data_IF_672759736899
#
_entry.id   IF_672759736899
#
_cell.length_a   1.000
_cell.length_b   1.000
_cell.length_c   1.000
_cell.angle_alpha   90.00
_cell.angle_beta   90.00
_cell.angle_gamma   90.00
#
_symmetry.space_group_name_H-M   'P 1'
#
loop_
_entity.id
_entity.type
_entity.pdbx_description
1 polymer ?
#
# COMPACT_ATOMS: atom_id res chain seq x y z
N UNK A 1 -7.35 10.42 -10.23
CA UNK A 1 -6.15 10.21 -9.20
C UNK A 1 -5.23 11.25 -9.67
N UNK A 2 -4.06 11.09 -8.87
CA UNK A 2 -3.39 12.05 -8.93
C UNK A 2 -2.54 11.90 -10.71
N UNK A 3 -2.12 11.26 -11.07
CA UNK A 3 -1.85 11.21 -12.57
C UNK A 3 -2.75 12.40 -13.57
N UNK A 4 -4.09 12.07 -13.59
CA UNK A 4 -5.10 12.64 -14.42
C UNK A 4 -5.12 14.04 -13.51
N UNK A 5 -5.00 13.70 -12.36
CA UNK A 5 -5.15 15.68 -11.89
C UNK A 5 -4.02 16.35 -11.97
N UNK A 6 -2.73 16.35 -12.04
CA UNK A 6 -1.65 16.73 -12.33
C UNK A 6 -2.12 16.89 -14.28
N UNK A 7 -2.28 16.09 -14.83
CA UNK A 7 -2.49 16.39 -16.38
C UNK A 7 -3.66 17.29 -16.76
N UNK A 8 -4.18 17.32 -15.70
CA UNK A 8 -5.61 18.03 -15.89
C UNK A 8 -5.16 19.64 -15.23
N UNK A 9 -4.45 19.78 -14.33
CA UNK A 9 -3.94 21.07 -13.68
C UNK A 9 -2.82 21.69 -14.71
N UNK A 10 -1.83 20.79 -15.65
CA UNK A 10 -0.88 21.28 -17.24
C UNK A 10 -1.49 21.82 -18.21
N UNK A 11 -3.00 20.98 -18.22
CA UNK A 11 -3.66 21.59 -19.90
C UNK A 11 -4.53 23.06 -18.78
N UNK A 12 -4.55 22.94 -18.17
CA UNK A 12 -5.50 23.98 -17.43
C UNK A 12 -6.86 23.89 -17.56
N UNK A 13 -7.35 22.53 -17.18
CA UNK A 13 -8.66 22.07 -17.45
C UNK A 13 -8.91 20.86 -16.05
N UNK A 14 -10.66 21.34 -15.92
CA UNK A 14 -10.93 20.39 -14.93
C UNK A 14 -10.62 19.06 -14.46
N UNK A 15 -10.23 18.23 -13.84
CA UNK A 15 -9.95 16.54 -13.39
C UNK A 15 -11.23 16.50 -14.35
N UNK A 16 -12.41 16.29 -13.59
CA UNK A 16 -13.43 15.38 -14.23
C UNK A 16 -13.33 15.69 -15.80
N UNK A 17 -13.61 16.61 -16.41
CA UNK A 17 -13.45 16.98 -17.89
C UNK A 17 -12.32 16.44 -18.65
N UNK A 18 -11.09 16.29 -18.46
CA UNK A 18 -9.87 15.46 -18.09
C UNK A 18 -10.69 14.19 -18.45
N UNK A 19 -10.34 13.86 -17.42
CA UNK A 19 -10.89 12.12 -17.77
C UNK A 19 -11.77 11.80 -18.11
N UNK A 20 -13.15 11.98 -18.33
CA UNK A 20 -13.98 11.60 -19.09
C UNK A 20 -14.00 11.71 -20.78
N UNK A 21 -12.99 13.00 -20.98
CA UNK A 21 -12.85 13.36 -22.96
C UNK A 21 -11.74 11.94 -22.77
N UNK A 22 -10.85 12.06 -21.77
CA UNK A 22 -9.76 10.79 -22.16
C UNK A 22 -10.68 9.31 -22.19
N UNK A 23 -11.52 9.05 -21.39
CA UNK A 23 -12.08 7.85 -21.21
C UNK A 23 -12.81 7.67 -22.89
N UNK A 24 -13.67 8.63 -23.24
CA UNK A 24 -14.40 8.82 -24.42
C UNK A 24 -13.55 8.60 -25.69
N UNK A 25 -12.04 9.07 -25.97
CA UNK A 25 -10.97 8.72 -26.67
C UNK A 25 -10.58 7.65 -26.33
N UNK A 26 -10.21 7.39 -25.77
CA UNK A 26 -10.10 5.80 -25.40
C UNK A 26 -10.72 4.86 -26.00
N UNK A 27 -12.09 4.90 -25.57
CA UNK A 27 -13.41 4.13 -26.09
C UNK A 27 -12.95 3.95 -27.17
N UNK A 28 -13.26 5.27 -27.88
CA UNK A 28 -12.77 5.17 -29.75
C UNK A 28 -11.60 4.54 -30.42
N UNK A 29 -10.68 4.62 -29.58
CA UNK A 29 -9.46 3.88 -30.25
C UNK A 29 -9.70 2.37 -30.00
N UNK A 30 -10.18 1.89 -28.56
CA UNK A 30 -10.51 0.28 -28.58
C UNK A 30 -11.43 -0.14 -29.99
N UNK A 31 -13.08 0.64 -30.24
CA UNK A 31 -13.66 0.43 -30.83
C UNK A 31 -13.01 0.28 -32.23
N UNK A 32 -12.20 1.41 -32.75
CA UNK A 32 -11.30 1.25 -34.22
C UNK A 32 -10.13 0.03 -34.22
N UNK A 33 -10.13 -1.07 -33.27
CA UNK A 33 -9.47 -2.15 -32.95
C UNK A 33 -9.93 -3.15 -33.45
N UNK A 34 -11.13 -3.00 -33.95
CA UNK A 34 -12.37 -4.34 -33.90
C UNK A 34 -12.51 -5.35 -32.76
N UNK A 35 -12.17 -4.69 -31.65
CA UNK A 35 -12.80 -5.84 -30.38
C UNK A 35 -14.08 -5.89 -30.10
N UNK A 36 -14.54 -7.03 -29.76
CA UNK A 36 -15.99 -7.50 -29.64
C UNK A 36 -16.14 -6.96 -27.62
N UNK A 37 -16.16 -5.48 -27.55
CA UNK A 37 -16.35 -5.14 -25.94
C UNK A 37 -17.88 -5.18 -26.03
N UNK A 38 -18.61 -5.75 -25.08
CA UNK A 38 -19.49 -5.15 -24.63
C UNK A 38 -19.31 -4.02 -23.91
N UNK A 39 -19.95 -2.95 -24.20
CA UNK A 39 -19.90 -1.53 -23.97
C UNK A 39 -21.16 -1.39 -22.78
N UNK A 40 -22.02 -2.19 -22.85
CA UNK A 40 -23.43 -1.92 -22.03
C UNK A 40 -22.79 -2.10 -20.52
N UNK A 41 -21.50 -2.77 -20.54
CA UNK A 41 -20.90 -3.03 -18.93
C UNK A 41 -19.65 -2.72 -18.89
N UNK A 42 -19.69 -1.12 -19.30
CA UNK A 42 -18.66 -0.25 -19.12
C UNK A 42 -18.97 -0.11 -17.16
N UNK A 43 -17.30 -0.07 -16.71
CA UNK A 43 -17.24 0.67 -15.21
C UNK A 43 -16.70 1.17 -15.08
N UNK A 44 -17.60 2.81 -14.99
CA UNK A 44 -16.19 3.96 -14.30
C UNK A 44 -16.02 4.70 -13.05
N UNK A 45 -14.86 3.80 -12.70
CA UNK A 45 -14.08 3.59 -11.05
C UNK A 45 -14.29 5.38 -10.69
N UNK A 46 -14.43 6.10 -10.99
CA UNK A 46 -14.25 7.73 -10.30
C UNK A 46 -15.75 8.34 -10.42
N UNK A 47 -16.65 6.94 -10.81
CA UNK A 47 -18.10 7.87 -10.61
C UNK A 47 -18.45 7.58 -9.34
N UNK A 48 -19.69 8.02 -8.99
CA UNK A 48 -20.47 8.56 -7.24
C UNK A 48 -20.97 6.94 -7.45
N UNK A 49 -21.58 6.42 -8.54
CA UNK A 49 -22.15 4.45 -8.40
C UNK A 49 -21.52 3.46 -8.47
N UNK A 50 -20.25 4.24 -8.51
CA UNK A 50 -18.82 3.19 -8.18
C UNK A 50 -18.44 3.16 -6.90
N UNK A 51 -17.62 4.40 -6.83
CA UNK A 51 -17.01 4.71 -5.39
C UNK A 51 -17.97 4.45 -4.00
N UNK A 52 -18.89 4.95 -4.44
CA UNK A 52 -20.29 4.93 -2.93
C UNK A 52 -19.94 3.34 -2.31
N UNK A 53 -19.49 2.31 -3.19
CA UNK A 53 -19.23 0.79 -2.62
C UNK A 53 -17.88 0.80 -1.86
N UNK A 54 -16.93 1.45 -2.51
CA UNK A 54 -16.11 1.59 -1.53
C UNK A 54 -15.50 2.22 -0.19
N UNK A 55 -16.46 3.54 -0.80
CA UNK A 55 -16.89 4.11 0.89
C UNK A 55 -17.60 3.45 1.73
N UNK A 56 -18.53 2.41 1.41
CA UNK A 56 -19.42 1.77 1.99
C UNK A 56 -18.47 0.40 2.61
N UNK A 57 -18.02 0.03 2.17
CA UNK A 57 -16.73 -1.42 2.64
C UNK A 57 -15.79 -0.32 3.38
N UNK A 58 -15.36 1.00 2.81
CA UNK A 58 -14.65 1.36 4.20
C UNK A 58 -15.21 1.51 5.67
N UNK A 59 -16.44 2.26 5.64
CA UNK A 59 -16.97 2.40 6.60
C UNK A 59 -17.01 0.85 7.46
N UNK A 60 -17.74 -0.07 6.91
CA UNK A 60 -17.67 -1.19 7.63
C UNK A 60 -15.94 -1.78 7.73
N UNK A 61 -15.26 -1.93 7.55
CA UNK A 61 -14.05 -1.97 7.66
C UNK A 61 -13.94 -1.29 9.35
N UNK A 62 -14.21 0.13 8.73
CA UNK A 62 -13.80 0.57 10.34
C UNK A 62 -14.42 0.31 11.24
N UNK A 63 -15.67 -0.01 11.20
CA UNK A 63 -16.66 -0.33 12.42
C UNK A 63 -16.39 -1.26 13.36
N UNK A 64 -15.22 -2.14 12.43
CA UNK A 64 -14.85 -3.86 12.53
C UNK A 64 -13.59 -3.43 12.63
N UNK A 65 -13.09 -2.37 13.24
CA UNK A 65 -11.40 -2.20 13.47
C UNK A 65 -10.30 -2.99 12.73
N UNK A 66 -11.24 -2.89 11.72
CA UNK A 66 -9.63 -3.54 10.72
C UNK A 66 -9.10 -2.52 9.48
N UNK A 67 -9.74 -1.02 9.81
CA UNK A 67 -9.15 0.07 9.44
C UNK A 67 -9.27 1.08 10.69
N UNK A 68 -8.23 1.60 11.13
CA UNK A 68 -8.14 2.15 12.45
C UNK A 68 -7.21 3.65 11.93
N UNK A 69 -7.51 4.69 12.48
CA UNK A 69 -6.72 5.95 12.42
C UNK A 69 -5.52 6.57 13.51
N UNK A 70 -4.48 6.43 13.06
CA UNK A 70 -3.08 7.05 13.14
C UNK A 70 -2.44 7.92 13.11
N UNK A 71 -1.75 8.49 13.79
CA UNK A 71 -0.57 9.58 13.11
C UNK A 71 0.65 8.59 12.24
N UNK A 72 1.50 9.09 11.64
CA UNK A 72 2.23 8.35 10.96
C UNK A 72 3.39 9.25 10.29
N UNK A 73 4.70 9.28 10.18
CA UNK A 73 5.54 9.69 9.39
C UNK A 73 5.35 9.24 7.53
N UNK A 74 5.27 9.85 7.14
CA UNK A 74 5.22 9.73 5.30
C UNK A 74 6.08 10.49 4.70
N UNK A 75 6.44 10.48 3.46
CA UNK A 75 7.27 10.67 2.42
C UNK A 75 6.50 12.29 1.49
N UNK A 76 6.68 13.32 1.91
CA UNK A 76 5.99 14.19 1.51
C UNK A 76 6.95 15.14 0.42
N UNK A 77 5.95 15.14 -0.73
CA UNK A 77 6.47 15.68 -1.48
C UNK A 77 6.30 17.28 -1.97
N UNK A 78 7.05 18.45 -1.25
CA UNK A 78 6.21 20.06 -1.33
C UNK A 78 6.25 20.37 -2.51
N UNK A 79 6.67 19.89 -3.71
CA UNK A 79 6.45 20.27 -5.51
C UNK A 79 4.86 20.06 -5.29
N UNK A 80 4.69 18.77 -5.39
CA UNK A 80 3.68 17.59 -5.79
C UNK A 80 2.64 18.15 -4.78
N UNK A 81 2.78 18.33 -3.26
CA UNK A 81 2.07 18.67 -2.28
C UNK A 81 1.11 17.25 -2.32
N UNK A 82 1.83 16.11 -1.96
CA UNK A 82 1.28 14.75 -1.66
C UNK A 82 2.53 13.68 -1.25
N UNK A 83 1.67 12.89 -0.89
CA UNK A 83 2.36 11.80 -0.04
C UNK A 83 2.96 11.15 -0.83
N UNK A 84 4.48 10.61 -1.00
CA UNK A 84 4.69 9.68 -1.47
C UNK A 84 5.07 8.11 -0.60
N UNK A 85 4.73 6.72 -2.07
CA UNK A 85 5.43 6.01 -1.31
C UNK A 85 6.78 5.54 -1.54
N UNK A 86 7.29 4.68 -0.44
CA UNK A 86 9.19 4.08 -0.65
C UNK A 86 9.62 4.12 -2.10
N UNK A 87 8.82 3.26 -2.82
CA UNK A 87 8.99 3.14 -4.66
C UNK A 87 9.38 4.54 -5.43
N UNK A 88 8.35 5.81 -4.59
CA UNK A 88 8.60 6.56 -5.17
C UNK A 88 9.41 7.35 -5.32
N UNK A 89 9.77 7.35 -4.12
CA UNK A 89 11.28 7.77 -3.55
C UNK A 89 12.59 7.43 -4.00
N UNK A 90 13.33 7.83 -4.50
CA UNK A 90 14.58 7.85 -5.81
C UNK A 90 15.61 8.84 -5.16
N UNK A 91 16.76 8.30 -4.40
CA UNK A 91 17.53 9.03 -4.13
C UNK A 91 17.49 10.50 -3.24
N UNK A 92 16.29 9.88 -2.26
CA UNK A 92 15.66 11.20 -1.32
C UNK A 92 14.97 12.00 -1.89
N UNK A 93 14.88 12.04 -3.45
CA UNK A 93 13.85 12.62 -3.96
C UNK A 93 12.62 12.21 -4.80
N UNK A 94 11.81 13.04 -5.05
CA UNK A 94 10.27 12.64 -5.66
C UNK A 94 10.21 12.04 -7.08
N UNK A 95 10.15 11.43 -7.47
CA UNK A 95 10.35 10.30 -8.87
C UNK A 95 9.75 11.09 -9.94
N UNK A 96 8.55 12.12 -9.54
CA UNK A 96 7.83 13.49 -10.37
C UNK A 96 8.82 14.59 -10.39
N UNK A 97 8.72 14.84 -9.69
CA UNK A 97 8.79 16.49 -9.70
C UNK A 97 10.28 16.73 -9.09
N UNK A 98 11.44 15.41 -8.77
CA UNK A 98 12.91 15.65 -9.12
C UNK A 98 12.70 16.27 -6.86
N UNK A 99 11.74 17.22 -6.58
CA UNK A 99 11.89 17.67 -5.48
C UNK A 99 12.72 16.58 -3.70
N UNK A 100 13.30 17.32 -3.19
CA UNK A 100 13.75 16.37 -1.86
C UNK A 100 12.50 16.49 -1.36
N UNK A 101 12.10 15.21 -0.39
CA UNK A 101 11.19 14.53 0.16
C UNK A 101 11.43 15.22 1.36
N UNK A 102 10.23 15.50 1.97
CA UNK A 102 10.51 15.64 3.63
C UNK A 102 9.60 14.53 4.33
N UNK A 103 10.20 14.36 5.54
CA UNK A 103 9.10 13.87 6.95
C UNK A 103 8.49 14.42 7.00
N UNK A 104 6.96 13.89 7.09
CA UNK A 104 5.90 14.75 7.98
C UNK A 104 5.22 13.62 8.45
N UNK A 105 4.78 14.45 9.92
CA UNK A 105 3.49 13.45 10.45
C UNK A 105 2.35 13.99 10.21
N UNK A 106 1.36 12.84 9.43
CA UNK A 106 -0.12 13.58 9.51
C UNK A 106 -0.88 12.03 9.74
N UNK A 107 -1.94 12.60 9.84
CA UNK A 107 -2.92 11.10 10.41
C UNK A 107 -3.43 10.66 9.07
N UNK A 108 -3.55 9.32 9.21
CA UNK A 108 -3.51 9.07 8.17
C UNK A 108 -4.08 7.63 8.66
N UNK A 109 -5.21 6.70 8.04
CA UNK A 109 -5.69 5.84 7.73
C UNK A 109 -5.03 4.66 7.62
N UNK A 110 -5.04 3.19 8.55
CA UNK A 110 -3.92 1.91 7.98
C UNK A 110 -4.97 0.56 8.43
N UNK A 111 -4.90 0.28 7.76
CA UNK A 111 -5.24 -1.37 7.75
C UNK A 111 -4.55 -2.42 8.50
N UNK A 112 -5.43 -2.76 9.64
CA UNK A 112 -4.26 -4.27 10.55
C UNK A 112 -3.96 -5.22 9.98
N UNK A 113 -3.48 -5.82 8.34
CA UNK A 113 -3.62 -6.80 7.78
C UNK A 113 -2.80 -7.62 8.24
N UNK A 114 -1.49 -6.97 8.96
CA UNK A 114 -0.40 -8.33 9.68
C UNK A 114 -1.34 -9.31 10.55
N UNK A 115 -2.47 -9.01 11.38
CA UNK A 115 -3.22 -10.05 12.45
C UNK A 115 -3.77 -10.93 11.81
N UNK A 116 -3.47 -10.69 9.58
CA UNK A 116 -4.40 -11.85 9.33
C UNK A 116 -3.10 -13.12 8.79
N UNK A 117 -1.42 -12.35 8.91
CA UNK A 117 -0.21 -12.99 8.46
C UNK A 117 -0.16 -14.64 8.52
N UNK A 118 -0.98 -14.87 9.56
CA UNK A 118 -0.95 -16.66 9.99
C UNK A 118 -1.90 -17.06 9.28
N UNK A 119 -3.12 -16.59 9.14
CA UNK A 119 -4.32 -17.22 8.82
C UNK A 119 -4.24 -17.56 7.23
N UNK A 120 -3.62 -16.40 6.78
CA UNK A 120 -3.39 -16.32 4.80
C UNK A 120 -2.06 -17.12 4.66
N UNK A 121 -1.16 -17.83 5.63
CA UNK A 121 -0.27 -17.92 5.39
C UNK A 121 -0.60 -19.76 5.42
N UNK A 122 -1.44 -20.24 6.37
CA UNK A 122 -1.53 -21.42 7.14
C UNK A 122 -2.98 -21.93 5.50
N UNK A 123 -3.91 -20.80 4.71
CA UNK A 123 -4.58 -20.82 3.87
C UNK A 123 -4.37 -20.99 2.39
N UNK A 124 -2.77 -20.99 2.29
CA UNK A 124 -1.88 -20.72 1.00
C UNK A 124 -2.12 -22.29 0.52
N UNK A 125 -2.00 -23.00 1.80
CA UNK A 125 -1.87 -24.77 1.59
C UNK A 125 -3.21 -25.35 0.81
N UNK A 126 -4.29 -24.75 1.15
CA UNK A 126 -6.02 -25.21 0.67
C UNK A 126 -5.94 -24.49 -0.86
N UNK A 127 -4.90 -23.75 -1.21
CA UNK A 127 -5.55 -22.69 -2.42
C UNK A 127 -4.67 -23.99 -3.86
N UNK A 128 -5.08 -25.30 -4.05
CA UNK A 128 -4.56 -26.50 -5.03
C UNK A 128 -5.07 -25.73 -6.17
N UNK A 129 -6.11 -24.73 -6.58
CA UNK A 129 -6.13 -24.22 -8.25
C UNK A 129 -5.21 -23.35 -8.24
N UNK A 130 -4.15 -22.82 -7.37
CA UNK A 130 -3.21 -21.89 -7.48
C UNK A 130 -1.81 -21.98 -8.10
N UNK A 131 -1.18 -21.51 -9.20
CA UNK A 131 -0.42 -21.61 -9.48
C UNK A 131 0.99 -22.31 -8.19
N UNK A 132 1.32 -23.01 -8.31
CA UNK A 132 2.86 -23.35 -7.22
C UNK A 132 3.51 -21.74 -7.02
N UNK A 133 3.90 -21.30 -8.49
CA UNK A 133 5.02 -20.24 -8.03
C UNK A 133 4.18 -19.09 -7.62
N UNK A 134 2.79 -18.72 -7.71
CA UNK A 134 1.48 -17.20 -6.65
C UNK A 134 2.09 -17.87 -5.50
N UNK A 135 1.94 -19.02 -5.23
CA UNK A 135 1.39 -19.22 -3.58
C UNK A 135 3.42 -19.33 -2.50
N UNK A 136 4.03 -19.40 -3.74
CA UNK A 136 5.88 -19.47 -3.34
C UNK A 136 5.71 -17.87 -2.96
N UNK A 137 5.32 -17.09 -4.10
CA UNK A 137 5.22 -15.58 -3.72
C UNK A 137 4.87 -15.17 -2.86
N UNK A 138 3.62 -15.81 -2.61
CA UNK A 138 2.62 -14.97 -1.74
C UNK A 138 3.46 -15.39 0.19
N UNK A 139 3.98 -16.40 0.11
CA UNK A 139 4.89 -17.26 1.30
C UNK A 139 5.89 -16.08 1.49
N UNK A 140 6.52 -16.25 0.40
CA UNK A 140 7.84 -14.74 0.48
C UNK A 140 7.60 -13.95 0.70
N UNK A 141 6.13 -13.39 0.39
CA UNK A 141 5.86 -11.89 0.52
C UNK A 141 5.69 -11.88 2.27
N UNK A 142 4.51 -12.76 2.94
CA UNK A 142 4.67 -12.74 4.12
C UNK A 142 5.05 -13.22 4.85
N UNK A 143 6.33 -13.65 4.65
CA UNK A 143 7.79 -13.59 4.99
C UNK A 143 8.07 -13.86 6.84
N UNK A 144 7.23 -14.88 7.31
CA UNK A 144 7.01 -15.22 7.97
C UNK A 144 8.38 -16.03 8.72
N UNK A 145 9.36 -15.25 9.86
CA UNK A 145 10.80 -15.63 10.55
C UNK A 145 10.02 -16.08 11.88
N UNK A 146 11.70 -16.95 12.55
CA UNK A 146 11.54 -17.25 14.04
C UNK A 146 12.61 -16.38 14.24
N UNK A 147 13.04 -16.09 15.63
CA UNK A 147 14.05 -15.76 16.63
C UNK A 147 13.70 -16.07 17.59
N UNK A 148 14.84 -15.94 18.34
CA UNK A 148 15.12 -15.86 20.21
C UNK A 148 15.28 -15.42 20.48
N UNK A 149 15.02 -15.52 21.77
CA UNK A 149 15.10 -14.45 22.91
C UNK A 149 16.89 -15.18 23.45
N UNK A 150 18.00 -14.48 23.81
CA UNK A 150 18.84 -15.01 24.57
C UNK A 150 18.75 -14.28 25.58
N UNK A 151 19.52 -15.08 27.18
CA UNK A 151 19.67 -14.28 27.93
C UNK A 151 20.84 -14.65 28.57
N UNK A 152 21.68 -13.85 28.91
CA UNK A 152 23.08 -13.85 29.49
C UNK A 152 23.28 -12.95 30.62
N UNK A 153 23.52 -14.18 32.12
CA UNK A 153 23.76 -13.59 33.39
C UNK A 153 24.61 -12.48 32.87
N UNK A 154 24.76 -11.37 34.01
CA UNK A 154 26.59 -10.62 34.31
C UNK A 154 27.07 -11.62 35.20
N UNK A 155 28.17 -11.17 34.28
CA UNK A 155 29.68 -11.95 35.37
C UNK A 155 29.30 -10.45 36.93
N UNK A 156 28.87 -10.87 37.86
CA UNK A 156 28.86 -10.13 39.07
C UNK A 156 30.81 -9.88 39.42
N UNK A 157 31.06 -10.90 39.75
CA UNK A 157 32.45 -10.62 39.78
C UNK A 157 33.51 -9.93 38.97
N UNK A 158 33.04 -9.84 37.41
CA UNK A 158 34.08 -9.04 36.71
C UNK A 158 33.02 -7.61 36.96
N UNK A 159 32.27 -7.02 36.82
CA UNK A 159 31.05 -6.13 36.63
C UNK A 159 30.95 -5.17 37.87
N UNK A 160 30.64 -6.26 38.95
CA UNK A 160 30.20 -6.08 40.29
C UNK A 160 28.57 -5.55 40.50
N UNK A 161 27.46 -5.57 39.03
CA UNK A 161 26.49 -5.73 39.12
C UNK A 161 25.74 -6.96 38.61
N UNK A 162 24.40 -7.50 39.63
CA UNK A 162 23.45 -8.42 39.04
C UNK A 162 22.30 -7.92 38.30
N UNK A 163 22.92 -8.42 36.98
CA UNK A 163 21.49 -8.35 36.02
C UNK A 163 21.48 -9.41 34.84
N UNK A 164 20.93 -9.59 33.78
CA UNK A 164 20.50 -10.07 32.78
C UNK A 164 20.90 -8.89 31.67
N UNK A 165 21.31 -9.70 30.20
CA UNK A 165 21.49 -8.89 29.49
C UNK A 165 20.31 -9.75 28.21
N UNK A 166 19.15 -9.30 27.78
CA UNK A 166 18.63 -9.82 26.86
C UNK A 166 19.12 -9.53 25.43
N UNK A 167 19.56 -10.27 24.87
CA UNK A 167 19.23 -9.80 23.14
C UNK A 167 18.60 -11.20 22.14
N UNK A 168 17.94 -10.21 21.30
CA UNK A 168 17.20 -10.79 20.01
C UNK A 168 17.83 -11.55 18.84
N UNK A 169 17.68 -12.80 18.60
CA UNK A 169 18.58 -13.00 16.96
C UNK A 169 17.55 -13.81 16.42
N UNK A 170 17.38 -13.46 15.02
CA UNK A 170 16.82 -14.47 14.03
C UNK A 170 17.66 -15.32 13.28
N UNK A 171 18.74 -15.74 13.94
CA UNK A 171 19.71 -16.53 13.63
C UNK A 171 20.61 -16.72 15.31
N UNK A 172 19.89 -17.31 16.33
CA UNK A 172 20.62 -17.71 17.40
C UNK A 172 21.55 -18.62 17.23
#
# INVERSE_FOLDING_TARGET
GLPAENAAMKNKVAPAAWTYSNIDYMKTQLKSLGLAIDWSREITTCKPDYYRWEQWLFTRLFEKAVIYKKSGSVNWDPVDQTVLANEQVIDGRGWRSGAVVEKREIPMYYFGITRYAEELLRDLDQLDQWPEQVRTMQRNWIGKSFGADIVFDYDEASIGITGQLKVYSTRP
#
